data_IF_154769547128
#
_entry.id   IF_154769547128
#
_cell.length_a   1.000
_cell.length_b   1.000
_cell.length_c   1.000
_cell.angle_alpha   90.00
_cell.angle_beta   90.00
_cell.angle_gamma   90.00
#
_symmetry.space_group_name_H-M   'P 1'
#
loop_
_entity.id
_entity.type
_entity.pdbx_description
1 polymer ?
#
# COMPACT_ATOMS: atom_id res chain seq x y z
N UNK A 1 -3.38 9.23 9.62
CA UNK A 1 -1.80 9.05 9.66
C UNK A 1 -1.29 10.38 9.18
N UNK A 2 -0.47 11.51 10.01
CA UNK A 2 0.09 13.18 9.84
C UNK A 2 1.27 12.50 8.62
N UNK A 3 1.74 11.50 8.76
CA UNK A 3 2.75 11.59 7.72
C UNK A 3 2.64 10.88 6.26
N UNK A 4 1.85 9.44 6.69
CA UNK A 4 1.51 8.54 5.41
C UNK A 4 0.51 9.13 4.66
N UNK A 5 -0.54 10.34 5.46
CA UNK A 5 -2.08 10.63 4.72
C UNK A 5 -2.97 9.54 5.43
N UNK A 6 -3.52 9.54 3.71
CA UNK A 6 -4.77 8.16 3.50
C UNK A 6 -3.88 7.04 3.39
N UNK A 7 -4.05 6.20 3.68
CA UNK A 7 -3.13 4.68 3.98
C UNK A 7 -3.98 3.33 3.93
N UNK A 8 -3.12 2.62 2.57
CA UNK A 8 -4.14 1.39 2.76
C UNK A 8 -2.86 0.47 3.24
N UNK A 9 -3.42 -0.80 4.57
CA UNK A 9 -2.61 -1.91 4.54
C UNK A 9 -3.28 -3.51 4.08
N UNK A 10 -2.67 -4.04 3.04
CA UNK A 10 -2.79 -5.30 2.82
C UNK A 10 -2.30 -6.45 3.71
N UNK A 11 -2.83 -7.07 4.22
CA UNK A 11 -2.27 -8.65 4.76
C UNK A 11 -2.73 -9.20 4.39
N UNK A 12 -1.29 -10.17 3.56
CA UNK A 12 -1.77 -11.12 2.63
C UNK A 12 -1.06 -12.40 3.19
N UNK A 13 -1.03 -12.58 4.42
CA UNK A 13 -1.05 -13.89 5.11
C UNK A 13 0.41 -14.15 5.54
N UNK A 14 0.24 -14.97 6.80
CA UNK A 14 1.97 -15.20 6.94
C UNK A 14 2.83 -14.28 7.50
N UNK A 15 2.39 -13.03 8.14
CA UNK A 15 3.32 -11.89 8.13
C UNK A 15 3.61 -10.87 6.85
N UNK A 16 3.23 -11.57 5.79
CA UNK A 16 3.34 -10.75 4.66
C UNK A 16 2.19 -9.44 4.14
N UNK A 17 3.52 -8.32 4.32
CA UNK A 17 2.35 -7.25 4.52
C UNK A 17 2.87 -5.94 3.10
N UNK A 18 1.62 -5.62 2.66
CA UNK A 18 1.62 -4.31 1.75
C UNK A 18 1.09 -2.90 2.50
N UNK A 19 2.04 -2.12 2.03
CA UNK A 19 1.38 -0.61 2.28
C UNK A 19 1.40 0.08 0.92
N UNK A 20 -0.07 0.99 1.19
CA UNK A 20 -0.28 1.94 -0.22
C UNK A 20 -0.40 3.49 0.57
N UNK A 21 0.35 3.97 0.60
CA UNK A 21 0.43 5.40 1.12
C UNK A 21 -0.09 7.29 0.50
N UNK A 22 -0.12 7.83 0.83
CA UNK A 22 -0.13 8.94 0.07
C UNK A 22 -1.24 9.43 -0.58
N UNK A 23 -2.47 8.46 -0.46
CA UNK A 23 -3.51 8.30 -1.55
C UNK A 23 -4.25 9.53 -1.67
N UNK A 24 -5.46 10.04 -2.46
CA UNK A 24 -6.09 10.52 -2.85
C UNK A 24 -7.71 10.11 -2.32
N UNK A 25 -7.79 8.94 -2.50
CA UNK A 25 -9.60 8.47 -1.72
C UNK A 25 -8.69 7.06 -2.11
N UNK A 26 -9.38 6.50 -0.58
CA UNK A 26 -9.08 4.93 -0.27
C UNK A 26 -10.81 4.09 -0.50
N UNK A 27 -10.90 2.97 -1.53
CA UNK A 27 -11.51 2.52 -2.11
C UNK A 27 -12.21 1.38 -1.05
N UNK A 28 -11.31 1.10 -0.40
CA UNK A 28 -11.25 -0.65 0.67
C UNK A 28 -11.92 0.16 1.96
N UNK A 29 -12.71 -0.58 2.75
CA UNK A 29 -12.92 -0.52 4.18
C UNK A 29 -12.22 -1.84 5.08
N UNK A 30 -11.40 -1.19 6.33
CA UNK A 30 -11.25 -1.83 7.14
C UNK A 30 -11.99 -3.65 7.30
N UNK A 31 -11.13 -4.44 7.22
CA UNK A 31 -11.30 -5.94 7.39
C UNK A 31 -12.19 -6.67 5.79
N UNK A 32 -12.02 -5.65 5.05
CA UNK A 32 -12.32 -6.11 3.42
C UNK A 32 -11.23 -7.45 2.94
N UNK A 33 -11.88 -8.44 2.65
CA UNK A 33 -10.85 -9.45 1.70
C UNK A 33 -11.08 -8.20 0.08
N UNK A 34 -9.57 -8.58 -0.13
CA UNK A 34 -9.29 -8.01 -1.76
C UNK A 34 -8.94 -8.89 -2.37
N UNK A 35 -9.00 -9.26 -3.62
CA UNK A 35 -8.23 -9.92 -4.99
C UNK A 35 -6.72 -9.68 -5.81
N UNK A 36 -6.13 -10.04 -5.88
CA UNK A 36 -4.71 -9.33 -6.98
C UNK A 36 -5.79 -8.78 -8.38
N UNK A 37 -5.38 -7.32 -8.42
CA UNK A 37 -5.65 -6.58 -9.14
C UNK A 37 -7.16 -5.59 -8.95
N UNK A 38 -7.71 -5.98 -7.79
CA UNK A 38 -8.75 -5.45 -7.62
C UNK A 38 -8.26 -3.84 -7.36
N UNK A 39 -9.14 -2.59 -7.53
CA UNK A 39 -8.58 -1.55 -7.12
C UNK A 39 -8.75 -1.17 -5.81
N UNK A 40 -8.22 -0.55 -4.75
CA UNK A 40 -7.86 -0.39 -3.79
C UNK A 40 -7.87 1.23 -2.99
N UNK A 41 -7.86 1.54 -4.07
CA UNK A 41 -7.70 3.36 -4.13
C UNK A 41 -6.84 4.07 -5.06
N UNK A 42 -6.79 5.18 -4.75
CA UNK A 42 -6.20 6.32 -5.95
C UNK A 42 -5.32 6.78 -5.53
N UNK A 43 -4.19 7.14 -6.25
CA UNK A 43 -2.81 7.98 -6.21
C UNK A 43 -3.59 9.37 -5.88
N UNK A 44 -2.51 10.13 -5.09
CA UNK A 44 -2.53 11.22 -4.52
C UNK A 44 -1.63 12.05 -3.54
N UNK A 45 -1.55 13.02 -3.02
CA UNK A 45 -1.11 14.02 -2.01
C UNK A 45 -1.08 14.31 -0.51
N UNK A 46 -1.84 13.16 -0.13
CA UNK A 46 -2.38 13.33 1.10
C UNK A 46 -0.75 13.50 2.36
N UNK A 47 -0.81 13.27 3.20
CA UNK A 47 0.13 13.43 4.29
C UNK A 47 1.18 14.59 4.13
N UNK A 48 2.85 14.31 4.50
CA UNK A 48 3.75 15.31 4.36
C UNK A 48 4.36 14.49 3.01
N UNK A 49 3.52 15.22 1.84
CA UNK A 49 4.80 15.13 0.58
C UNK A 49 4.46 16.36 -0.09
N UNK A 50 5.34 16.32 -0.70
CA UNK A 50 5.83 17.31 -2.02
C UNK A 50 4.93 17.27 -3.16
N UNK A 51 4.71 16.56 -3.95
CA UNK A 51 3.88 16.08 -5.34
C UNK A 51 3.15 15.10 -4.89
N UNK A 52 2.34 14.59 -5.96
CA UNK A 52 1.53 13.34 -6.24
C UNK A 52 2.47 12.42 -6.62
N UNK A 53 2.58 11.34 -5.60
CA UNK A 53 3.03 9.93 -6.10
C UNK A 53 2.82 8.73 -5.33
N UNK A 54 2.43 7.69 -5.33
CA UNK A 54 2.68 6.49 -4.43
C UNK A 54 3.80 5.72 -3.66
N UNK A 55 3.48 5.70 -2.35
CA UNK A 55 4.50 5.49 -1.73
C UNK A 55 3.80 4.17 -1.50
N UNK A 56 4.72 2.95 -2.12
CA UNK A 56 4.31 1.11 -1.83
C UNK A 56 5.47 0.60 -1.06
N UNK A 57 5.03 -0.34 -0.49
CA UNK A 57 6.36 -0.81 0.46
C UNK A 57 5.79 -2.16 1.13
N UNK A 58 6.97 -2.95 1.25
CA UNK A 58 6.16 -4.42 1.64
C UNK A 58 7.56 -4.58 2.86
N UNK A 59 6.46 -5.41 4.04
CA UNK A 59 7.02 -5.82 5.08
C UNK A 59 6.67 -7.79 5.16
N UNK A 60 7.98 -8.02 5.25
CA UNK A 60 8.20 -9.76 5.80
C UNK A 60 7.81 -9.52 7.45
N UNK A 61 7.07 -10.07 8.13
CA UNK A 61 7.36 -10.10 9.26
C UNK A 61 7.54 -8.30 9.88
N UNK A 62 8.86 -7.96 11.11
CA UNK A 62 9.42 -6.95 11.28
C UNK A 62 9.82 -6.37 10.17
N UNK A 63 10.29 -6.88 9.04
CA UNK A 63 11.43 -6.25 7.96
C UNK A 63 10.97 -5.79 7.20
N UNK A 64 10.99 -4.74 7.20
CA UNK A 64 11.31 -4.00 5.59
C UNK A 64 11.82 -4.55 4.21
N UNK A 65 11.22 -5.39 3.21
CA UNK A 65 11.95 -5.46 2.21
C UNK A 65 11.60 -4.60 0.99
N UNK A 66 12.93 -4.90 0.19
CA UNK A 66 12.95 -3.97 -1.20
C UNK A 66 11.92 -4.96 -1.68
N UNK A 67 10.49 -3.82 -2.37
CA UNK A 67 9.45 -4.47 -2.88
C UNK A 67 9.74 -5.01 -4.01
N UNK A 68 10.55 -4.55 -5.50
CA UNK A 68 11.07 -4.74 -6.90
C UNK A 68 11.31 -6.28 -6.76
N UNK A 69 12.55 -6.36 -5.59
CA UNK A 69 12.80 -7.63 -5.71
C UNK A 69 12.34 -8.82 -5.04
N UNK A 70 10.97 -8.91 -4.64
CA UNK A 70 9.82 -9.47 -4.27
C UNK A 70 8.18 -9.32 -4.72
N UNK A 71 8.67 -8.30 -5.58
CA UNK A 71 6.77 -8.72 -6.59
C UNK A 71 7.63 -9.50 -7.91
N UNK A 72 6.30 -10.26 -8.48
CA UNK A 72 6.80 -10.77 -9.54
C UNK A 72 6.33 -9.68 -10.53
N UNK A 73 7.25 -9.61 -11.78
CA UNK A 73 6.92 -8.35 -13.14
C UNK A 73 5.09 -8.69 -13.51
N UNK A 74 4.43 -7.88 -13.84
CA UNK A 74 2.95 -8.50 -14.89
C UNK A 74 3.68 -9.37 -15.97
N UNK A 75 2.69 -10.04 -16.70
CA UNK A 75 3.39 -11.36 -17.69
C UNK A 75 3.07 -9.78 -18.41
#
# INVERSE_FOLDING_TARGET
MFYTGQTVMIDHGLGLQSVYAHLSAVEVKLGQTVTKGQTIGKVGKSGRVTGPHLHFGVSLLSTKLDPLAVITPAP
#
